data_IF_562977780105
#
_entry.id   IF_562977780105
#
_cell.length_a   1.000
_cell.length_b   1.000
_cell.length_c   1.000
_cell.angle_alpha   90.00
_cell.angle_beta   90.00
_cell.angle_gamma   90.00
#
_symmetry.space_group_name_H-M   'P 1'
#
loop_
_entity.id
_entity.type
_entity.pdbx_description
1 polymer ?
#
# COMPACT_ATOMS: atom_id res chain seq x y z
N UNK A 1 -23.28 -30.45 -12.12
CA UNK A 1 -23.22 -29.44 -12.29
C UNK A 1 -22.59 -28.07 -11.35
N UNK A 2 -23.06 -28.17 -10.24
CA UNK A 2 -22.69 -27.30 -9.04
C UNK A 2 -21.16 -26.72 -9.45
N UNK A 3 -20.23 -28.00 -9.60
CA UNK A 3 -18.69 -27.51 -9.36
C UNK A 3 -18.23 -27.02 -10.53
N UNK A 4 -19.34 -26.83 -11.72
CA UNK A 4 -18.55 -26.24 -13.34
C UNK A 4 -19.02 -24.24 -12.51
N UNK A 5 -19.84 -24.35 -11.94
CA UNK A 5 -20.55 -22.77 -12.09
C UNK A 5 -19.43 -22.33 -10.88
N UNK A 6 -19.02 -22.85 -10.24
CA UNK A 6 -17.93 -22.46 -8.89
C UNK A 6 -16.77 -22.27 -9.79
N UNK A 7 -16.12 -23.13 -10.40
CA UNK A 7 -14.60 -23.51 -11.13
C UNK A 7 -14.89 -21.72 -12.28
N UNK A 8 -16.12 -21.49 -13.29
CA UNK A 8 -16.00 -20.11 -14.12
C UNK A 8 -16.14 -18.86 -12.68
N UNK A 9 -16.72 -19.08 -11.55
CA UNK A 9 -17.12 -17.89 -11.14
C UNK A 9 -15.37 -17.58 -10.43
N UNK A 10 -14.68 -18.90 -10.29
CA UNK A 10 -13.31 -18.84 -10.02
C UNK A 10 -12.15 -17.93 -11.05
N UNK A 11 -12.52 -18.54 -12.07
CA UNK A 11 -11.82 -18.29 -13.41
C UNK A 11 -12.25 -16.33 -13.49
N UNK A 12 -13.31 -15.90 -13.47
CA UNK A 12 -13.36 -15.00 -13.47
C UNK A 12 -12.98 -13.69 -12.23
N UNK A 13 -13.06 -14.20 -11.07
CA UNK A 13 -12.43 -13.53 -10.29
C UNK A 13 -11.06 -13.65 -10.32
N UNK A 14 -10.11 -14.40 -10.78
CA UNK A 14 -8.50 -14.49 -10.93
C UNK A 14 -8.55 -13.56 -11.78
N UNK A 15 -9.29 -13.59 -12.84
CA UNK A 15 -8.70 -12.73 -14.28
C UNK A 15 -9.14 -11.38 -14.12
N UNK A 16 -10.17 -11.15 -13.09
CA UNK A 16 -10.64 -9.61 -12.81
C UNK A 16 -9.53 -9.34 -11.81
N UNK A 17 -8.54 -9.90 -10.60
CA UNK A 17 -7.76 -9.90 -9.61
C UNK A 17 -6.74 -9.23 -10.86
N UNK A 18 -6.38 -10.04 -11.66
CA UNK A 18 -4.36 -9.95 -12.72
C UNK A 18 -5.26 -8.74 -13.49
N UNK A 19 -6.12 -8.41 -13.87
CA UNK A 19 -6.73 -7.00 -14.56
C UNK A 19 -6.26 -6.19 -13.37
N UNK A 20 -6.64 -6.05 -12.19
CA UNK A 20 -6.68 -4.95 -11.58
C UNK A 20 -4.94 -4.98 -10.72
N UNK A 21 -4.33 -6.41 -10.85
CA UNK A 21 -2.63 -6.19 -10.48
C UNK A 21 -2.20 -5.71 -11.38
N UNK A 22 -2.76 -5.67 -12.78
CA UNK A 22 -1.78 -5.24 -13.70
C UNK A 22 -1.80 -3.60 -13.55
N UNK A 23 -3.02 -3.42 -13.98
CA UNK A 23 -3.59 -2.06 -13.85
C UNK A 23 -2.84 -1.38 -12.68
N UNK A 24 -2.38 -1.97 -11.41
CA UNK A 24 -1.51 -1.24 -9.99
C UNK A 24 0.00 -1.73 -10.67
N UNK A 25 0.30 -2.30 -11.90
CA UNK A 25 1.85 -2.21 -11.91
C UNK A 25 1.92 -1.22 -12.88
N UNK A 26 1.12 -0.69 -13.69
CA UNK A 26 1.14 0.25 -15.15
C UNK A 26 1.27 1.60 -13.92
N UNK A 27 0.39 1.55 -13.34
CA UNK A 27 0.25 2.90 -12.67
C UNK A 27 1.34 3.13 -12.33
N UNK A 28 2.12 2.47 -11.33
CA UNK A 28 3.15 2.31 -10.25
C UNK A 28 4.58 2.75 -11.52
N UNK A 29 4.90 2.24 -12.47
CA UNK A 29 5.68 2.14 -13.53
C UNK A 29 5.66 3.53 -14.36
N UNK A 30 4.33 4.28 -14.08
CA UNK A 30 4.31 5.65 -14.47
C UNK A 30 4.29 6.65 -13.35
N UNK A 31 4.13 6.23 -11.91
CA UNK A 31 4.33 6.90 -11.25
C UNK A 31 5.71 7.25 -10.60
N UNK A 32 6.93 5.80 -10.92
CA UNK A 32 7.98 5.90 -10.67
C UNK A 32 8.85 6.92 -11.51
N UNK A 33 8.36 7.22 -12.41
CA UNK A 33 8.96 8.41 -13.66
C UNK A 33 8.97 9.71 -13.76
N UNK A 34 7.52 9.91 -12.56
CA UNK A 34 7.11 11.30 -12.55
C UNK A 34 6.76 11.81 -10.60
N UNK A 35 7.29 10.98 -9.76
CA UNK A 35 8.14 10.97 -7.99
C UNK A 35 8.79 12.11 -8.40
N UNK A 36 8.41 13.50 -7.55
CA UNK A 36 9.74 14.20 -7.21
C UNK A 36 10.36 14.04 -5.74
N UNK A 37 11.55 13.81 -6.22
CA UNK A 37 12.36 13.93 -4.44
C UNK A 37 12.62 15.20 -4.07
N UNK A 38 12.19 15.19 -2.89
CA UNK A 38 12.45 16.37 -1.92
C UNK A 38 13.21 15.79 -0.98
N UNK A 39 14.11 17.14 -0.32
CA UNK A 39 14.97 16.85 1.13
C UNK A 39 14.50 18.08 1.93
N UNK A 40 14.13 18.19 3.29
CA UNK A 40 14.30 18.11 4.45
C UNK A 40 14.98 18.54 5.34
N UNK A 41 15.70 19.40 5.15
CA UNK A 41 16.53 19.87 7.06
C UNK A 41 15.79 20.01 8.10
N UNK A 42 16.18 19.72 9.44
CA UNK A 42 15.30 19.71 10.15
C UNK A 42 14.10 19.60 10.61
N UNK A 43 13.66 18.29 9.92
CA UNK A 43 12.07 18.23 10.03
C UNK A 43 12.22 17.44 10.89
N UNK A 44 10.93 18.14 11.67
CA UNK A 44 10.33 17.57 12.65
C UNK A 44 9.69 16.27 13.23
N UNK A 45 10.13 15.51 13.46
CA UNK A 45 9.58 13.95 13.97
C UNK A 45 8.31 13.85 14.97
N UNK A 46 7.34 14.16 14.32
CA UNK A 46 5.91 13.66 14.87
C UNK A 46 5.13 11.81 14.64
N UNK A 47 6.31 11.42 15.08
CA UNK A 47 5.81 10.41 14.25
C UNK A 47 5.11 9.43 16.15
N UNK A 48 4.38 8.64 16.06
CA UNK A 48 3.71 7.97 17.07
C UNK A 48 3.69 6.78 17.52
N UNK A 49 3.72 6.31 18.78
CA UNK A 49 3.71 4.79 18.55
C UNK A 49 3.10 4.26 19.65
N UNK A 50 1.77 3.89 19.08
CA UNK A 50 0.77 2.93 19.95
C UNK A 50 1.30 1.46 20.20
N UNK A 51 1.69 1.41 21.32
CA UNK A 51 1.68 -0.05 21.98
C UNK A 51 0.68 -0.51 22.66
N UNK A 52 0.39 -1.78 22.78
CA UNK A 52 -0.91 -2.40 23.37
C UNK A 52 -0.45 -4.03 23.57
N UNK A 53 -0.99 -4.79 24.57
CA UNK A 53 -0.88 -6.33 24.68
C UNK A 53 -1.16 -6.93 23.23
N UNK A 54 -1.78 -6.17 22.23
CA UNK A 54 -1.66 -7.43 20.65
C UNK A 54 -0.75 -6.42 20.09
N UNK A 55 0.37 -5.77 20.18
CA UNK A 55 0.75 -5.70 19.29
C UNK A 55 1.10 -3.47 19.12
N UNK A 56 2.83 -3.29 18.79
CA UNK A 56 2.76 -1.94 18.60
C UNK A 56 2.80 -1.50 16.72
N UNK A 57 1.87 -0.54 16.84
CA UNK A 57 1.74 0.19 15.69
C UNK A 57 2.68 1.41 15.81
N UNK A 58 3.27 1.46 14.96
CA UNK A 58 4.68 2.81 14.83
C UNK A 58 3.96 3.67 13.31
N UNK A 59 3.38 4.88 13.72
CA UNK A 59 2.92 5.96 12.29
C UNK A 59 4.26 6.41 11.98
N UNK A 60 5.31 6.50 11.28
CA UNK A 60 6.01 7.53 10.26
C UNK A 60 5.21 8.67 10.44
N UNK A 61 5.66 10.00 10.94
CA UNK A 61 5.33 11.46 9.82
C UNK A 61 6.37 12.45 10.77
N UNK A 62 6.04 12.79 9.15
CA UNK A 62 7.83 14.05 9.71
C UNK A 62 6.79 15.57 9.40
N UNK A 63 7.43 16.53 10.14
CA UNK A 63 6.91 17.83 9.76
C UNK A 63 7.91 19.26 9.39
N UNK A 64 7.75 20.31 8.39
CA UNK A 64 8.38 21.28 8.25
C UNK A 64 7.60 22.35 8.18
N UNK A 65 7.47 23.68 9.19
CA UNK A 65 6.35 24.65 8.76
C UNK A 65 5.23 24.02 8.79
N UNK A 66 4.14 24.32 7.83
CA UNK A 66 2.67 24.19 8.00
C UNK A 66 2.62 22.26 7.09
N UNK A 67 3.76 22.61 6.20
CA UNK A 67 3.78 20.76 5.52
C UNK A 67 3.85 19.28 6.32
N UNK A 68 2.93 18.70 6.36
CA UNK A 68 3.32 17.21 7.03
C UNK A 68 3.43 16.56 6.04
N UNK A 69 4.16 15.39 6.06
CA UNK A 69 4.06 14.53 5.65
C UNK A 69 4.08 13.04 6.23
N UNK A 70 3.19 11.92 6.15
CA UNK A 70 3.15 10.78 6.69
C UNK A 70 2.46 9.49 5.81
N UNK A 71 3.38 8.65 5.87
CA UNK A 71 3.28 7.10 5.39
C UNK A 71 1.34 6.86 5.72
N UNK A 72 1.13 6.45 4.77
CA UNK A 72 -0.55 6.19 4.12
C UNK A 72 -0.84 5.15 4.16
N UNK A 73 0.08 4.31 3.80
CA UNK A 73 0.47 2.75 3.81
C UNK A 73 1.12 2.30 4.08
N UNK A 74 0.62 1.51 5.32
CA UNK A 74 1.19 0.52 6.42
C UNK A 74 0.68 -0.31 7.45
N UNK A 75 0.54 -1.80 7.32
CA UNK A 75 0.24 -2.47 7.88
C UNK A 75 1.51 -3.30 8.87
N UNK A 76 0.88 -4.33 9.49
CA UNK A 76 2.03 -5.20 10.40
C UNK A 76 3.57 -5.45 9.75
N UNK A 77 3.96 -5.23 9.11
CA UNK A 77 5.05 -5.34 8.29
C UNK A 77 6.37 -4.14 7.52
N UNK A 78 6.03 -3.42 8.10
CA UNK A 78 7.41 -2.01 7.76
C UNK A 78 8.62 -2.34 8.48
N UNK A 79 9.11 -3.66 8.99
CA UNK A 79 10.09 -3.70 9.41
C UNK A 79 11.41 -3.16 8.53
N UNK A 80 11.34 -3.52 7.04
CA UNK A 80 12.67 -3.65 6.14
C UNK A 80 12.89 -2.27 5.62
N UNK A 81 11.81 -2.01 5.73
CA UNK A 81 11.63 -0.44 5.08
C UNK A 81 12.09 0.30 5.70
N UNK A 82 11.48 0.31 6.28
CA UNK A 82 11.82 1.46 8.05
C UNK A 82 13.30 1.42 8.15
N UNK A 83 13.73 -0.06 8.55
CA UNK A 83 15.18 0.02 8.43
C UNK A 83 16.32 0.45 7.59
N UNK A 84 16.21 0.47 6.18
CA UNK A 84 16.61 0.89 4.98
C UNK A 84 16.31 2.65 5.35
N UNK A 85 15.81 3.16 6.27
CA UNK A 85 15.74 4.79 5.91
C UNK A 85 17.11 5.49 6.72
N UNK A 86 17.92 4.72 7.48
CA UNK A 86 19.04 5.17 7.85
C UNK A 86 18.71 6.65 8.55
N UNK A 87 17.82 6.52 8.99
CA UNK A 87 17.21 8.15 9.58
C UNK A 87 17.24 7.87 11.23
N UNK A 88 17.60 8.68 12.45
CA UNK A 88 17.40 8.37 13.76
C UNK A 88 15.78 9.01 13.98
N UNK A 89 15.47 7.70 14.89
CA UNK A 89 13.92 7.58 14.62
C UNK A 89 13.65 8.01 16.38
N UNK A 90 15.09 8.45 17.08
CA UNK A 90 14.85 9.03 18.40
C UNK A 90 15.17 10.76 18.19
N UNK A 91 15.60 10.98 17.23
CA UNK A 91 15.69 12.71 17.24
C UNK A 91 14.51 13.57 16.81
N UNK A 92 14.30 14.60 17.53
CA UNK A 92 13.47 14.92 17.75
C UNK A 92 12.98 16.19 16.34
N UNK A 93 13.91 16.49 15.57
CA UNK A 93 14.70 17.36 14.14
C UNK A 93 15.38 16.12 13.84
N UNK A 94 15.11 15.85 11.65
CA UNK A 94 15.86 15.14 11.89
C UNK A 94 16.28 15.42 10.03
N UNK A 95 17.36 15.50 9.25
CA UNK A 95 17.62 15.47 7.65
C UNK A 95 16.99 14.41 7.15
N UNK A 96 15.73 14.73 6.56
CA UNK A 96 15.69 13.40 5.84
C UNK A 96 15.47 13.98 3.92
N UNK A 97 15.52 13.04 3.35
CA UNK A 97 15.25 12.53 1.74
C UNK A 97 13.63 11.80 1.46
N UNK A 98 12.95 12.12 0.72
CA UNK A 98 11.89 11.50 0.43
C UNK A 98 10.96 11.66 -1.31
N UNK A 99 10.12 10.90 -1.90
CA UNK A 99 9.65 10.67 -2.94
C UNK A 99 8.29 11.47 -2.05
N UNK A 100 7.55 12.44 -3.43
CA UNK A 100 6.09 12.43 -3.77
C UNK A 100 5.57 12.54 -4.67
N UNK A 101 4.21 11.74 -5.31
CA UNK A 101 3.83 12.30 -6.43
C UNK A 101 3.64 13.91 -6.48
N UNK A 102 3.88 14.45 -7.52
CA UNK A 102 3.70 15.69 -7.88
C UNK A 102 2.28 16.57 -7.92
N UNK A 103 1.47 15.74 -8.24
CA UNK A 103 0.03 15.84 -7.84
C UNK A 103 -0.34 16.00 -6.26
N UNK A 104 0.01 15.58 -5.38
CA UNK A 104 -0.40 15.34 -3.93
C UNK A 104 0.44 16.56 -3.25
N UNK A 105 2.10 16.72 -3.82
CA UNK A 105 2.38 18.03 -3.12
C UNK A 105 1.81 18.53 -3.54
N UNK A 106 1.36 19.43 -4.91
CA UNK A 106 0.68 20.84 -5.35
C UNK A 106 -0.26 20.89 -4.33
N UNK A 107 -0.91 19.54 -4.35
CA UNK A 107 -2.83 19.75 -3.24
C UNK A 107 -2.26 20.67 -1.91
N UNK A 108 -1.13 20.17 -1.29
CA UNK A 108 -1.13 20.74 0.18
C UNK A 108 -0.81 21.81 0.16
N UNK A 109 0.60 22.44 -0.77
CA UNK A 109 0.92 23.50 -1.26
C UNK A 109 0.12 24.60 -1.48
N UNK A 110 -0.78 24.20 -2.66
CA UNK A 110 -1.94 25.39 -2.64
C UNK A 110 -3.35 25.18 -1.79
N UNK A 111 -3.03 24.69 -0.79
CA UNK A 111 -4.48 24.44 0.14
C UNK A 111 -5.74 23.79 -0.92
N UNK A 112 -5.36 23.32 -2.14
CA UNK A 112 -6.57 22.49 -2.64
C UNK A 112 -7.29 21.46 -2.19
N UNK A 113 -8.94 21.59 -1.35
CA UNK A 113 -9.40 20.49 -0.79
C UNK A 113 -9.27 18.82 -1.10
N UNK A 114 -9.00 18.10 -0.39
CA UNK A 114 -8.94 16.61 -0.92
C UNK A 114 -10.71 15.90 -0.89
N UNK A 115 -10.61 15.40 -2.11
CA UNK A 115 -12.13 14.76 -2.35
C UNK A 115 -12.44 13.90 -1.26
N UNK A 116 -11.67 13.68 0.41
CA UNK A 116 -12.49 13.12 0.94
C UNK A 116 -13.11 13.72 1.96
N UNK A 117 -12.62 15.23 1.86
CA UNK A 117 -14.08 16.22 2.79
C UNK A 117 -15.28 16.46 2.25
N UNK A 118 -16.05 15.40 1.66
CA UNK A 118 -16.99 15.64 0.72
C UNK A 118 -18.12 15.31 1.95
N UNK A 119 -18.17 14.45 2.25
CA UNK A 119 -18.98 13.62 3.41
C UNK A 119 -18.88 14.71 4.72
N UNK A 120 -18.04 14.51 5.46
CA UNK A 120 -17.73 15.06 6.72
C UNK A 120 -17.23 16.98 6.64
N UNK A 121 -18.03 17.30 7.67
CA UNK A 121 -18.37 19.04 7.56
C UNK A 121 -16.87 19.02 8.68
N UNK A 122 -15.43 19.26 8.88
CA UNK A 122 -14.76 19.34 9.39
C UNK A 122 -13.43 20.20 8.78
N UNK A 123 -13.25 21.55 8.72
CA UNK A 123 -12.08 22.27 8.92
C UNK A 123 -10.92 21.83 8.13
N UNK A 124 -10.63 22.60 7.11
CA UNK A 124 -9.18 22.64 6.60
C UNK A 124 -8.10 22.31 7.64
N UNK A 125 -8.37 20.56 7.46
CA UNK A 125 -7.30 20.27 8.18
C UNK A 125 -5.79 20.20 7.03
N UNK A 126 -4.80 20.54 7.12
CA UNK A 126 -3.90 20.42 6.75
C UNK A 126 -3.87 19.03 6.13
N UNK A 127 -3.96 18.76 4.91
CA UNK A 127 -3.95 17.13 4.56
C UNK A 127 -2.01 16.50 4.25
N UNK A 128 -1.98 15.51 5.01
CA UNK A 128 -0.78 15.18 4.79
C UNK A 128 -0.31 14.16 3.65
N UNK A 129 0.75 14.93 3.34
CA UNK A 129 1.25 14.65 1.85
C UNK A 129 1.88 13.30 1.95
N UNK A 130 1.47 11.84 1.13
CA UNK A 130 2.13 10.60 0.89
C UNK A 130 3.45 10.69 0.63
N UNK A 131 4.49 10.28 1.23
CA UNK A 131 5.81 10.06 1.18
C UNK A 131 6.49 8.82 0.17
N UNK A 132 7.52 8.58 -0.41
CA UNK A 132 7.60 6.94 -0.58
C UNK A 132 9.20 7.03 -0.55
N UNK A 133 9.87 5.87 -0.53
CA UNK A 133 11.33 5.52 -0.56
C UNK A 133 12.48 6.80 0.53
N UNK A 134 11.70 6.91 2.12
CA UNK A 134 11.74 7.70 2.76
C UNK A 134 13.89 7.50 2.99
N UNK A 135 14.40 8.60 3.00
CA UNK A 135 16.00 8.47 3.37
C UNK A 135 16.28 9.21 4.44
N UNK A 136 17.83 9.22 5.01
CA UNK A 136 18.49 10.43 5.44
C UNK A 136 18.85 11.16 4.09
N UNK A 137 19.25 12.27 4.55
CA UNK A 137 19.63 13.58 3.51
C UNK A 137 20.47 12.96 2.34
N UNK A 138 20.76 13.35 1.15
CA UNK A 138 21.74 13.03 0.43
C UNK A 138 21.44 11.78 -0.05
N UNK A 139 21.20 10.79 0.97
CA UNK A 139 21.14 9.08 0.19
C UNK A 139 19.80 9.22 -1.00
N UNK A 140 20.24 8.57 -1.60
CA UNK A 140 19.08 7.67 -2.43
C UNK A 140 18.11 6.75 -2.44
N UNK A 141 16.85 6.49 -2.57
CA UNK A 141 16.08 5.35 -2.35
C UNK A 141 16.70 4.88 -3.46
N UNK A 142 16.41 3.42 -3.50
CA UNK A 142 16.70 1.94 -4.24
C UNK A 142 15.46 2.18 -5.02
N UNK A 143 15.31 2.23 -6.22
CA UNK A 143 14.90 2.28 -7.14
C UNK A 143 13.64 1.36 -6.95
N UNK A 144 14.16 -0.36 -6.89
CA UNK A 144 12.87 -1.33 -6.27
C UNK A 144 12.40 -1.11 -5.09
N UNK A 145 12.99 -0.41 -3.96
CA UNK A 145 12.56 -0.30 -3.15
C UNK A 145 11.20 1.04 -2.85
N UNK A 146 11.41 2.17 -4.08
CA UNK A 146 10.50 2.75 -4.40
C UNK A 146 9.97 2.31 -4.78
N UNK A 147 10.26 1.22 -6.00
CA UNK A 147 9.35 0.70 -6.97
C UNK A 147 7.98 0.21 -5.98
N UNK A 148 8.43 -0.75 -4.84
CA UNK A 148 7.55 -1.65 -4.12
C UNK A 148 6.64 -0.22 -3.16
N UNK A 149 7.07 0.48 -2.99
CA UNK A 149 6.42 1.07 -1.75
C UNK A 149 5.13 2.52 -2.58
N UNK A 150 5.45 2.68 -4.07
CA UNK A 150 4.52 3.19 -4.87
C UNK A 150 3.32 1.51 -5.14
N UNK A 151 4.10 0.77 -5.70
CA UNK A 151 2.65 -0.11 -5.82
C UNK A 151 1.86 -0.66 -4.96
N UNK A 152 2.76 -0.34 -3.02
CA UNK A 152 1.87 -1.09 -2.00
C UNK A 152 1.12 0.53 -1.91
N UNK A 153 1.42 1.52 -2.11
CA UNK A 153 0.23 2.83 -2.13
C UNK A 153 -1.06 2.31 -3.33
N UNK A 154 -0.52 2.33 -4.67
CA UNK A 154 -1.32 2.16 -5.80
C UNK A 154 -2.09 0.55 -6.16
N UNK A 155 -1.83 0.02 -5.14
CA UNK A 155 -2.44 -1.76 -4.83
C UNK A 155 -3.18 -1.28 -3.44
N UNK A 156 -4.51 -1.16 -3.88
CA UNK A 156 -5.60 -1.41 -2.93
C UNK A 156 -5.66 -2.78 -2.18
N UNK A 157 -4.70 -3.48 -0.78
CA UNK A 157 -4.68 -4.84 -0.55
C UNK A 157 -6.12 -5.27 -0.30
N UNK A 158 -7.24 -4.92 0.57
CA UNK A 158 -8.16 -5.14 1.04
C UNK A 158 -9.00 -5.99 -0.15
N UNK A 159 -8.80 -4.79 -1.56
CA UNK A 159 -9.82 -5.11 -2.37
C UNK A 159 -9.29 -6.02 -3.19
N UNK A 160 -7.65 -6.65 -3.42
CA UNK A 160 -7.27 -7.14 -3.72
C UNK A 160 -7.79 -8.72 -3.04
N UNK A 161 -7.34 -8.96 -2.04
CA UNK A 161 -7.93 -9.86 -1.17
C UNK A 161 -9.32 -10.23 -1.31
N UNK A 162 -10.34 -9.10 -1.54
CA UNK A 162 -11.81 -9.87 -1.62
C UNK A 162 -11.78 -9.69 -3.03
N UNK A 163 -11.81 -9.61 -4.07
CA UNK A 163 -11.83 -9.81 -5.30
C UNK A 163 -11.75 -11.54 -5.98
N UNK A 164 -9.98 -11.74 -5.06
CA UNK A 164 -9.59 -13.12 -5.50
C UNK A 164 -10.05 -14.30 -4.65
N UNK A 165 -10.52 -13.81 -3.64
CA UNK A 165 -10.89 -14.82 -2.31
C UNK A 165 -12.52 -14.54 -2.03
N UNK A 166 -13.51 -13.62 -2.60
CA UNK A 166 -14.80 -13.57 -2.81
C UNK A 166 -15.53 -14.93 -3.50
N UNK A 167 -15.21 -15.84 -4.22
CA UNK A 167 -16.02 -17.02 -4.77
C UNK A 167 -15.90 -17.93 -3.56
N UNK A 168 -14.53 -18.13 -2.78
CA UNK A 168 -14.50 -18.80 -1.50
C UNK A 168 -15.54 -18.45 -0.61
N UNK A 169 -15.76 -16.98 -0.52
CA UNK A 169 -16.22 -16.50 0.29
C UNK A 169 -18.11 -16.93 -0.02
N UNK A 170 -18.44 -16.89 -1.47
CA UNK A 170 -19.56 -17.01 -2.09
C UNK A 170 -19.88 -18.74 -1.46
N UNK A 171 -18.98 -19.48 -1.78
CA UNK A 171 -19.40 -21.04 -1.63
C UNK A 171 -19.93 -21.61 -0.20
N UNK A 172 -18.99 -20.92 0.70
CA UNK A 172 -18.67 -21.31 2.40
C UNK A 172 -20.40 -20.37 2.42
N UNK A 173 -20.90 -19.28 2.40
CA UNK A 173 -21.51 -19.01 2.80
C UNK A 173 -22.78 -19.55 1.84
N UNK A 174 -22.99 -20.19 1.01
CA UNK A 174 -24.49 -20.44 0.40
C UNK A 174 -24.23 -22.00 0.28
N UNK A 175 -23.34 -22.79 0.56
CA UNK A 175 -23.39 -24.83 0.58
C UNK A 175 -23.15 -24.86 1.95
N UNK A 176 -22.95 -24.55 3.27
CA UNK A 176 -22.93 -24.61 4.51
C UNK A 176 -21.91 -26.23 5.16
N UNK A 177 -22.06 -27.31 3.94
CA UNK A 177 -21.61 -28.33 4.14
C UNK A 177 -21.19 -29.16 2.77
N UNK A 178 -20.39 -29.49 3.18
CA UNK A 178 -19.41 -30.78 2.00
C UNK A 178 -18.76 -30.18 1.16
N UNK A 179 -17.65 -28.38 1.24
CA UNK A 179 -16.54 -28.18 0.44
C UNK A 179 -15.76 -29.16 -0.08
N UNK A 180 -15.26 -29.36 -1.24
CA UNK A 180 -14.52 -30.18 -2.02
C UNK A 180 -13.79 -28.99 -2.44
N UNK A 181 -12.32 -28.74 -2.06
CA UNK A 181 -11.46 -27.97 -2.43
C UNK A 181 -10.75 -28.07 -3.94
N UNK A 182 -11.30 -29.39 -4.33
CA UNK A 182 -10.46 -29.95 -5.40
C UNK A 182 -10.90 -29.06 -6.56
N UNK A 183 -11.67 -27.99 -6.87
CA UNK A 183 -12.14 -27.17 -7.85
C UNK A 183 -10.79 -25.51 -8.01
N UNK A 184 -10.59 -25.64 -6.82
CA UNK A 184 -9.32 -24.49 -6.26
C UNK A 184 -7.78 -25.04 -6.89
N UNK A 185 -7.76 -25.92 -7.32
CA UNK A 185 -6.58 -26.78 -7.53
C UNK A 185 -6.21 -26.80 -8.98
N UNK A 186 -8.00 -27.84 -9.60
CA UNK A 186 -7.34 -28.32 -10.94
C UNK A 186 -7.26 -27.61 -12.50
N UNK A 187 -6.70 -26.59 -12.61
CA UNK A 187 -6.60 -25.88 -13.60
C UNK A 187 -4.96 -25.09 -13.66
N UNK A 188 -4.09 -25.36 -14.30
CA UNK A 188 -2.75 -24.97 -14.85
C UNK A 188 -2.97 -23.51 -14.96
N UNK A 189 -3.49 -22.60 -15.34
CA UNK A 189 -4.17 -21.48 -15.46
C UNK A 189 -4.23 -20.69 -14.07
N UNK A 190 -5.37 -21.20 -13.18
CA UNK A 190 -5.51 -20.73 -11.75
C UNK A 190 -4.36 -20.79 -10.71
N UNK A 191 -4.09 -22.22 -10.87
CA UNK A 191 -2.43 -22.29 -10.22
C UNK A 191 -0.80 -21.49 -10.18
N UNK A 192 -1.21 -21.10 -11.35
CA UNK A 192 0.01 -19.62 -11.78
C UNK A 192 -0.90 -18.74 -11.39
N UNK A 193 -1.77 -18.10 -11.59
CA UNK A 193 -2.32 -16.49 -11.18
C UNK A 193 -2.30 -16.84 -9.24
N UNK A 194 -2.67 -18.27 -8.79
CA UNK A 194 -2.67 -18.37 -7.36
C UNK A 194 -0.79 -18.03 -6.63
N UNK A 195 0.03 -18.84 -7.87
CA UNK A 195 1.24 -18.72 -7.39
C UNK A 195 1.54 -16.80 -7.53
N UNK A 196 1.57 -16.41 -8.80
CA UNK A 196 1.57 -15.04 -8.44
C UNK A 196 1.37 -13.76 -7.41
N UNK A 197 -0.21 -14.16 -7.05
CA UNK A 197 -1.11 -13.53 -5.51
C UNK A 197 0.02 -13.88 -5.02
N UNK A 198 0.40 -15.56 -4.29
CA UNK A 198 1.22 -15.48 -3.19
C UNK A 198 2.68 -14.84 -3.07
N UNK A 199 3.02 -14.76 -4.53
CA UNK A 199 4.65 -13.75 -4.60
C UNK A 199 3.97 -12.48 -4.33
N UNK A 200 3.05 -11.80 -4.66
CA UNK A 200 2.75 -9.98 -4.32
C UNK A 200 2.46 -10.04 -2.84
N UNK A 201 1.72 -11.37 -2.23
CA UNK A 201 1.67 -11.21 -0.39
C UNK A 201 3.04 -11.38 0.52
N UNK A 202 3.71 -12.18 -0.13
CA UNK A 202 4.99 -12.59 0.09
C UNK A 202 6.18 -11.05 0.51
N UNK A 203 6.03 -10.78 -1.06
CA UNK A 203 6.64 -9.55 -1.35
C UNK A 203 6.37 -7.74 -0.44
N UNK A 204 5.11 -7.94 0.45
CA UNK A 204 4.34 -7.10 0.95
C UNK A 204 5.26 -7.48 2.43
N UNK A 205 5.40 -8.53 3.08
CA UNK A 205 6.30 -8.79 4.29
C UNK A 205 8.07 -8.56 3.95
N UNK A 206 8.42 -8.68 3.13
CA UNK A 206 9.81 -8.24 2.54
C UNK A 206 10.33 -7.29 2.60
N UNK A 207 9.12 -6.20 2.65
CA UNK A 207 9.79 -4.56 1.77
C UNK A 207 7.89 -3.77 3.05
#
# INVERSE_FOLDING_TARGET
MKNKRYYYLQIVCSTLWLIYFIYALGTTVCDIITVKKIEWEQAENISSTYSNYKGTLVTYSYQKGKVKIARTYGGLTQGLTVWSWGIDKKAKNVNISFYVKEKDYNKVINNSPSYHNLWFSDIKKVDNIPFFGLRKMNEKSNKIILFFDLLKYNYFFSLGLLIFYFPILLIVFFEKKDFNTDFLINGRYLSIIHFIFVIMLLSRFLI
#
